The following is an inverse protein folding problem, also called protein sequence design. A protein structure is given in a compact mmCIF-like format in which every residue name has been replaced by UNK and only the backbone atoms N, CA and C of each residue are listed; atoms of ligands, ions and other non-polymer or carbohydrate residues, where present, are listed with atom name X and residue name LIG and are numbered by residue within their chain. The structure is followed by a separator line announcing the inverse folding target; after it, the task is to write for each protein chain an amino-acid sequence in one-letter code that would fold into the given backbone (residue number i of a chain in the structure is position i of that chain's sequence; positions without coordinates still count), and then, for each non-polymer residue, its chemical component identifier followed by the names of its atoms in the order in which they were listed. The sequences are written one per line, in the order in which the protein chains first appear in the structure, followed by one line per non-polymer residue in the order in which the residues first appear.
data_IF_070764006238
#
_entry.id   IF_070764006238
#
_cell.length_a   1.000
_cell.length_b   1.000
_cell.length_c   1.000
_cell.angle_alpha   90.00
_cell.angle_beta   90.00
_cell.angle_gamma   90.00
#
_symmetry.space_group_name_H-M   'P 1'
#
loop_
_entity.id
_entity.type
_entity.pdbx_description
1 polymer ?
#
# COMPACT_ATOMS: atom_id res chain seq x y z
N UNK A 1 -5.97 14.03 25.34
CA UNK A 1 -5.59 15.38 25.47
C UNK A 1 -6.82 16.19 26.59
N UNK A 2 -6.74 17.43 27.10
CA UNK A 2 -7.13 17.68 28.01
C UNK A 2 -8.06 18.55 27.71
N UNK A 3 -9.34 18.96 27.86
CA UNK A 3 -10.63 19.77 27.66
C UNK A 3 -10.73 20.61 28.80
N UNK A 4 -11.27 21.79 28.95
CA UNK A 4 -11.37 22.72 29.71
C UNK A 4 -12.73 23.04 29.44
N UNK A 5 -13.84 23.16 30.31
CA UNK A 5 -14.81 24.30 30.29
C UNK A 5 -14.58 25.55 30.65
N UNK A 6 -15.22 26.26 30.13
CA UNK A 6 -14.91 28.05 30.31
C UNK A 6 -16.57 28.49 31.22
N UNK A 7 -16.94 27.67 32.36
CA UNK A 7 -17.53 28.47 32.97
C UNK A 7 -17.15 29.60 33.75
N UNK A 8 -18.31 31.09 33.83
CA UNK A 8 -18.26 32.36 34.44
C UNK A 8 -16.71 32.79 34.42
N UNK A 9 -16.29 32.81 33.49
CA UNK A 9 -14.68 33.59 33.09
C UNK A 9 -13.81 32.81 33.53
N UNK A 10 -13.88 31.41 34.24
CA UNK A 10 -12.56 30.44 34.44
C UNK A 10 -12.45 29.29 33.72
N UNK A 11 -11.50 28.77 33.40
CA UNK A 11 -11.35 27.49 32.65
C UNK A 11 -11.10 26.19 33.96
N UNK A 12 -12.42 25.46 33.71
CA UNK A 12 -12.88 23.99 34.71
C UNK A 12 -12.11 23.44 34.05
N UNK A 13 -11.55 21.96 34.70
CA UNK A 13 -11.18 20.83 34.00
C UNK A 13 -13.17 20.29 33.24
N UNK A 14 -13.54 20.34 32.00
CA UNK A 14 -14.57 19.09 31.47
C UNK A 14 -14.83 18.29 32.23
N UNK A 15 -15.79 18.19 32.69
CA UNK A 15 -16.74 17.57 33.51
C UNK A 15 -16.83 16.27 32.74
N UNK A 16 -15.79 15.55 31.30
CA UNK A 16 -16.70 14.30 31.34
C UNK A 16 -17.21 13.59 32.08
N UNK A 17 -18.54 13.13 31.38
CA UNK A 17 -19.36 12.43 32.27
C UNK A 17 -19.13 10.99 32.48
N UNK A 18 -19.86 10.65 34.07
CA UNK A 18 -18.97 9.14 34.62
C UNK A 18 -19.50 8.17 33.25
N UNK A 19 -17.85 7.48 33.26
CA UNK A 19 -17.90 6.29 32.17
C UNK A 19 -19.01 5.11 33.35
N UNK A 20 -19.68 5.03 32.25
CA UNK A 20 -21.00 3.73 32.55
C UNK A 20 -20.57 2.45 32.50
N UNK A 21 -20.50 1.24 33.11
CA UNK A 21 -20.09 0.04 32.55
C UNK A 21 -21.02 -0.47 32.09
N UNK A 22 -22.90 0.24 31.72
CA UNK A 22 -23.81 -0.25 31.17
C UNK A 22 -23.55 -0.34 29.84
N UNK A 23 -24.53 -1.46 29.11
CA UNK A 23 -24.11 -1.83 27.35
C UNK A 23 -25.15 -0.42 26.48
N UNK A 24 -25.26 -0.27 25.51
CA UNK A 24 -25.62 0.72 25.02
C UNK A 24 -26.87 -0.13 25.00
N UNK A 25 -28.25 0.58 24.84
CA UNK A 25 -29.45 0.44 24.65
C UNK A 25 -29.70 0.16 22.99
N UNK A 26 -30.85 -0.80 22.75
CA UNK A 26 -30.46 -1.45 20.94
C UNK A 26 -31.28 -0.33 20.25
N UNK A 27 -31.72 0.99 20.70
CA UNK A 27 -32.15 2.05 19.97
C UNK A 27 -30.81 2.72 19.52
N UNK A 28 -29.74 3.05 20.65
CA UNK A 28 -28.75 3.54 21.08
C UNK A 28 -28.03 2.72 19.89
N UNK A 29 -27.66 1.66 19.60
CA UNK A 29 -27.15 0.85 18.68
C UNK A 29 -27.51 0.82 17.27
N UNK A 30 -28.93 1.31 17.20
CA UNK A 30 -29.64 1.68 15.55
C UNK A 30 -29.05 2.60 15.68
N UNK A 31 -29.04 3.77 16.18
CA UNK A 31 -28.43 5.13 15.66
C UNK A 31 -26.92 5.15 15.63
N UNK A 32 -26.07 4.52 16.35
CA UNK A 32 -24.84 3.82 15.65
C UNK A 32 -24.56 3.62 14.19
N UNK A 33 -25.20 2.56 14.06
CA UNK A 33 -25.53 1.92 13.27
C UNK A 33 -25.90 2.68 11.45
N UNK A 34 -27.30 3.52 12.00
CA UNK A 34 -27.58 4.62 10.86
C UNK A 34 -26.24 5.92 10.73
N UNK A 35 -25.58 5.98 11.76
CA UNK A 35 -24.41 6.94 11.82
C UNK A 35 -23.21 6.57 12.20
N UNK A 36 -23.04 5.30 11.25
CA UNK A 36 -21.56 4.34 11.51
C UNK A 36 -20.71 5.00 10.57
N UNK A 37 -20.63 6.00 9.55
CA UNK A 37 -19.95 6.38 8.68
C UNK A 37 -18.72 7.81 9.33
N UNK A 38 -20.01 8.68 10.08
CA UNK A 38 -19.44 9.75 10.55
C UNK A 38 -18.75 9.50 12.10
N UNK A 39 -19.30 8.20 13.08
CA UNK A 39 -18.72 7.59 13.81
C UNK A 39 -17.21 7.25 13.89
N UNK A 40 -17.23 6.79 12.20
CA UNK A 40 -15.51 6.10 12.21
C UNK A 40 -15.05 7.22 11.77
N UNK A 41 -15.77 8.09 11.43
CA UNK A 41 -14.55 10.03 10.41
C UNK A 41 -13.61 9.53 9.84
N UNK A 42 -14.30 8.59 8.52
CA UNK A 42 -13.42 7.94 7.19
C UNK A 42 -13.98 8.32 6.04
N UNK A 43 -13.67 8.83 5.17
CA UNK A 43 -14.19 9.05 3.65
C UNK A 43 -14.61 7.72 3.04
N UNK A 44 -15.67 6.99 3.30
CA UNK A 44 -16.39 5.74 2.88
C UNK A 44 -17.10 6.06 2.19
N UNK A 45 -17.65 5.50 1.11
CA UNK A 45 -18.78 5.71 -0.13
C UNK A 45 -19.62 4.19 0.79
N UNK A 46 -21.10 4.80 0.89
CA UNK A 46 -22.06 3.53 1.40
C UNK A 46 -22.30 3.25 -0.22
N UNK A 47 -22.70 1.57 -0.21
CA UNK A 47 -22.92 1.00 -1.06
C UNK A 47 -24.53 0.46 -0.60
N UNK A 48 -24.75 -0.75 0.54
CA UNK A 48 -25.96 -1.36 0.98
C UNK A 48 -25.92 -1.68 2.35
N UNK A 49 -26.47 -1.94 3.07
CA UNK A 49 -26.44 -2.59 4.23
C UNK A 49 -27.34 -3.68 3.77
N UNK A 50 -26.52 -5.46 4.06
CA UNK A 50 -26.73 -6.37 4.05
C UNK A 50 -27.08 -6.95 5.61
N UNK A 51 -27.92 -7.89 5.68
CA UNK A 51 -28.74 -8.35 7.13
C UNK A 51 -28.73 -9.93 6.94
N UNK A 52 -28.45 -10.61 5.94
CA UNK A 52 -28.13 -11.85 5.56
C UNK A 52 -27.84 -12.95 6.66
N UNK A 53 -27.02 -12.70 7.37
CA UNK A 53 -26.47 -13.13 8.47
C UNK A 53 -26.28 -12.36 9.84
N UNK A 54 -24.86 -11.59 9.51
CA UNK A 54 -24.86 -10.19 10.53
C UNK A 54 -25.06 -8.97 9.76
N UNK A 55 -25.63 -8.07 10.65
CA UNK A 55 -26.02 -7.02 9.54
C UNK A 55 -24.93 -5.92 9.20
N UNK A 56 -24.25 -5.66 8.51
CA UNK A 56 -23.39 -5.22 7.85
C UNK A 56 -23.39 -4.12 6.55
N UNK A 57 -22.72 -3.23 6.70
CA UNK A 57 -22.80 -2.08 5.54
C UNK A 57 -21.35 -2.58 4.65
N UNK A 58 -21.71 -2.78 3.64
CA UNK A 58 -20.90 -2.70 2.49
C UNK A 58 -20.49 -1.50 2.03
N UNK A 59 -18.96 -0.57 1.79
CA UNK A 59 -19.02 0.26 1.66
C UNK A 59 -17.47 0.31 0.73
N UNK A 60 -16.93 1.40 -0.14
CA UNK A 60 -15.89 1.13 -0.03
C UNK A 60 -15.07 2.91 -0.26
N UNK A 61 -13.88 2.70 0.03
CA UNK A 61 -13.09 3.42 0.45
C UNK A 61 -12.82 4.28 -0.94
N UNK A 62 -11.99 5.58 -1.05
CA UNK A 62 -11.84 6.79 -2.26
C UNK A 62 -10.71 6.16 -3.28
N UNK A 63 -10.22 4.64 -2.72
CA UNK A 63 -9.35 3.78 -3.64
C UNK A 63 -9.80 2.90 -4.59
N UNK A 64 -11.25 2.99 -4.40
CA UNK A 64 -12.00 1.63 -4.70
C UNK A 64 -12.28 0.56 -4.81
N UNK A 65 -11.09 0.36 -3.20
CA UNK A 65 -11.72 -0.78 -2.15
C UNK A 65 -12.74 -1.17 -1.27
N UNK A 66 -13.13 -2.12 -1.37
CA UNK A 66 -14.10 -2.52 -0.80
C UNK A 66 -14.07 -2.65 0.74
N UNK A 67 -14.89 -2.16 1.14
CA UNK A 67 -14.89 -2.42 2.61
C UNK A 67 -16.03 -2.69 3.82
N UNK A 68 -15.71 -3.53 4.54
CA UNK A 68 -16.95 -3.98 5.19
C UNK A 68 -17.09 -3.43 6.52
N UNK A 69 -18.04 -2.65 7.09
CA UNK A 69 -18.43 -2.02 8.22
C UNK A 69 -19.34 -2.07 9.10
N UNK A 70 -19.26 -3.02 10.38
CA UNK A 70 -19.53 -3.31 11.40
C UNK A 70 -19.87 -3.49 12.55
N UNK A 71 -21.41 -3.04 13.01
CA UNK A 71 -21.65 -2.77 14.25
C UNK A 71 -22.51 -4.03 15.23
N UNK A 72 -21.34 -4.38 16.27
CA UNK A 72 -22.10 -5.51 17.62
C UNK A 72 -22.00 -5.00 18.87
N UNK A 73 -22.94 -5.57 19.42
CA UNK A 73 -23.13 -5.71 20.69
C UNK A 73 -22.21 -6.53 21.43
N UNK A 74 -21.64 -7.19 21.23
CA UNK A 74 -19.83 -7.77 21.99
C UNK A 74 -19.31 -8.29 20.62
N UNK A 75 -17.57 -8.12 20.58
CA UNK A 75 -16.95 -8.70 20.09
C UNK A 75 -15.63 -9.69 20.43
N UNK A 76 -16.12 -10.50 20.42
CA UNK A 76 -15.47 -11.94 20.82
C UNK A 76 -15.36 -12.41 19.78
N UNK A 77 -14.25 -13.61 19.53
CA UNK A 77 -13.64 -14.88 19.19
C UNK A 77 -14.12 -14.99 18.06
N UNK A 78 -15.43 -15.47 18.03
CA UNK A 78 -16.48 -15.78 16.82
C UNK A 78 -17.02 -14.85 16.41
N UNK A 79 -17.31 -13.59 16.48
CA UNK A 79 -17.93 -12.76 15.41
C UNK A 79 -16.57 -11.87 14.89
N UNK A 80 -15.43 -11.72 15.64
CA UNK A 80 -13.86 -11.32 15.01
C UNK A 80 -14.23 -12.40 13.57
N UNK A 81 -13.80 -13.77 13.61
CA UNK A 81 -13.63 -14.51 12.72
C UNK A 81 -14.77 -14.25 11.66
N UNK A 82 -16.27 -14.43 12.04
CA UNK A 82 -16.64 -14.20 11.18
C UNK A 82 -16.68 -12.74 9.80
N UNK A 83 -16.78 -11.61 10.83
CA UNK A 83 -16.74 -10.46 9.96
C UNK A 83 -15.31 -10.63 9.49
N UNK A 84 -13.80 -11.09 9.65
CA UNK A 84 -13.10 -11.30 8.42
C UNK A 84 -13.22 -12.07 7.69
N UNK A 85 -14.35 -13.20 7.40
CA UNK A 85 -14.54 -13.56 6.60
C UNK A 85 -15.66 -13.52 6.03
N UNK A 86 -16.80 -12.50 6.52
CA UNK A 86 -17.24 -11.77 5.43
C UNK A 86 -16.64 -10.74 4.70
N UNK A 87 -15.63 -10.06 5.08
CA UNK A 87 -14.89 -9.28 4.34
C UNK A 87 -13.90 -9.90 3.33
N UNK A 88 -13.73 -10.69 3.90
CA UNK A 88 -12.98 -11.93 2.80
C UNK A 88 -13.76 -12.14 1.37
N UNK A 89 -15.08 -12.88 1.93
CA UNK A 89 -15.84 -12.85 0.46
C UNK A 89 -16.50 -11.67 0.27
N UNK A 90 -16.77 -10.08 0.76
CA UNK A 90 -17.26 -9.20 0.10
C UNK A 90 -15.92 -8.28 -0.60
N UNK A 91 -14.97 -8.73 -0.69
CA UNK A 91 -13.73 -8.01 -1.23
C UNK A 91 -13.18 -9.14 -2.76
N UNK A 92 -14.65 -10.19 -3.08
CA UNK A 92 -14.09 -10.55 -4.33
C UNK A 92 -15.29 -9.63 -5.20
N UNK A 93 -15.95 -8.88 -4.58
CA UNK A 93 -17.19 -8.01 -5.05
C UNK A 93 -16.04 -7.67 -5.67
N UNK A 94 -17.23 -7.15 -7.44
CA UNK A 94 -16.47 -6.04 -8.34
C UNK A 94 -17.40 -5.02 -8.60
N UNK A 95 -16.74 -4.29 -9.19
CA UNK A 95 -17.32 -2.75 -9.30
C UNK A 95 -19.08 -3.06 -9.86
N UNK A 96 -19.27 -4.19 -10.44
CA UNK A 96 -20.43 -4.29 -11.36
C UNK A 96 -21.25 -4.69 -10.92
N UNK A 97 -20.76 -5.67 -9.65
CA UNK A 97 -21.62 -6.47 -8.83
C UNK A 97 -22.50 -5.64 -7.55
N UNK A 98 -20.90 -4.27 -6.91
CA UNK A 98 -21.84 -3.30 -6.06
C UNK A 98 -22.55 -2.13 -6.77
N UNK A 99 -22.27 -2.00 -7.80
CA UNK A 99 -23.16 -0.91 -8.79
C UNK A 99 -24.82 -1.86 -8.94
N UNK A 100 -24.49 -3.48 -9.20
CA UNK A 100 -26.16 -3.93 -8.86
C UNK A 100 -26.69 -3.73 -8.12
N UNK A 101 -26.18 -4.09 -6.63
CA UNK A 101 -26.91 -4.31 -5.26
C UNK A 101 -27.24 -2.96 -4.70
N UNK A 102 -26.48 -1.57 -5.03
CA UNK A 102 -26.50 -0.21 -4.39
C UNK A 102 -28.08 -0.12 -4.92
N UNK A 103 -29.28 0.24 -3.94
CA UNK A 103 -30.12 1.04 -4.17
C UNK A 103 -30.81 1.41 -5.29
N UNK A 104 -29.94 3.00 -4.97
CA UNK A 104 -30.44 3.56 -6.59
C UNK A 104 -29.99 2.98 -7.79
N UNK A 105 -29.79 2.00 -8.11
CA UNK A 105 -28.98 1.58 -9.35
C UNK A 105 -28.02 1.55 -10.21
N UNK A 106 -27.15 0.93 -10.68
CA UNK A 106 -25.56 1.25 -11.81
C UNK A 106 -25.53 2.64 -11.94
N UNK A 107 -26.73 3.46 -12.88
CA UNK A 107 -26.14 4.86 -13.38
C UNK A 107 -26.30 5.35 -11.67
N UNK A 108 -27.53 5.53 -10.92
CA UNK A 108 -27.26 6.58 -9.36
C UNK A 108 -25.78 6.03 -9.02
N UNK A 109 -25.60 4.99 -8.48
CA UNK A 109 -23.77 4.41 -8.23
C UNK A 109 -22.64 5.18 -8.87
N UNK A 110 -22.81 4.86 -9.96
CA UNK A 110 -21.53 5.49 -10.81
C UNK A 110 -21.62 6.99 -10.77
N UNK A 111 -23.02 8.04 -10.85
CA UNK A 111 -22.69 9.60 -10.08
C UNK A 111 -22.27 9.49 -9.14
N UNK A 112 -22.72 9.17 -7.74
CA UNK A 112 -22.92 9.49 -6.56
C UNK A 112 -21.37 9.26 -5.82
N UNK A 113 -20.79 8.36 -6.48
CA UNK A 113 -19.41 7.85 -6.56
C UNK A 113 -18.42 9.01 -7.09
N UNK A 114 -18.59 9.10 -8.41
CA UNK A 114 -17.58 10.03 -8.78
C UNK A 114 -17.95 11.54 -8.29
N UNK A 115 -18.92 12.21 -7.44
CA UNK A 115 -19.70 13.15 -6.67
C UNK A 115 -18.45 13.04 -5.61
N UNK A 116 -18.45 12.05 -4.89
CA UNK A 116 -17.69 11.74 -3.94
C UNK A 116 -16.34 11.36 -3.96
N UNK A 117 -15.79 10.99 -5.53
CA UNK A 117 -14.23 11.08 -5.31
C UNK A 117 -13.86 12.48 -5.78
N UNK A 118 -14.68 13.18 -6.68
CA UNK A 118 -14.15 14.62 -6.80
C UNK A 118 -14.16 15.27 -5.00
N UNK A 119 -14.95 15.28 -4.39
CA UNK A 119 -14.91 15.90 -2.91
C UNK A 119 -13.24 15.30 -2.40
N UNK A 120 -12.70 14.80 -2.43
CA UNK A 120 -11.65 14.11 -2.12
C UNK A 120 -10.10 14.75 -2.57
N UNK A 121 -9.12 14.73 -1.72
CA UNK A 121 -7.94 14.85 -2.31
C UNK A 121 -7.63 13.45 -3.12
N UNK A 122 -6.70 13.68 -4.79
CA UNK A 122 -6.39 13.45 -5.54
C UNK A 122 -5.33 12.32 -5.24
N UNK A 123 -5.11 12.15 -4.21
CA UNK A 123 -4.07 10.68 -3.42
C UNK A 123 -4.44 10.09 -2.04
N UNK A 124 -5.69 10.03 -1.59
CA UNK A 124 -5.78 9.14 -0.37
C UNK A 124 -5.78 7.95 -0.59
N UNK A 125 -4.90 7.36 0.17
CA UNK A 125 -4.39 5.79 -0.02
C UNK A 125 -5.70 5.14 0.33
N UNK A 126 -5.31 3.79 0.18
CA UNK A 126 -6.37 2.38 0.20
C UNK A 126 -6.17 2.46 2.20
N UNK A 127 -7.48 2.41 2.58
CA UNK A 127 -8.11 2.17 3.42
C UNK A 127 -7.64 0.66 4.39
N UNK A 128 -8.26 0.53 5.57
CA UNK A 128 -8.74 -0.89 6.33
C UNK A 128 -9.95 -1.67 5.22
N UNK A 129 -9.94 -2.78 4.90
CA UNK A 129 -10.71 -3.60 4.81
C UNK A 129 -12.09 -4.08 5.60
N UNK A 130 -11.56 -4.09 7.08
CA UNK A 130 -12.54 -4.24 7.63
C UNK A 130 -12.50 -2.96 8.77
N UNK A 131 -13.69 -2.68 9.10
CA UNK A 131 -14.19 -1.61 10.18
C UNK A 131 -15.27 -2.25 11.76
N UNK A 132 -14.76 -2.11 12.54
CA UNK A 132 -15.49 -2.96 13.26
C UNK A 132 -15.88 -2.09 14.47
N UNK A 133 -17.39 -2.08 14.82
CA UNK A 133 -17.59 -0.68 15.60
C UNK A 133 -18.43 -1.69 17.24
N UNK A 134 -18.51 -1.29 18.23
CA UNK A 134 -18.27 -2.54 18.98
C UNK A 134 -18.75 -2.13 20.51
N UNK A 135 -19.97 -2.02 21.37
CA UNK A 135 -20.04 -1.88 22.56
C UNK A 135 -19.37 -2.36 23.27
N UNK A 136 -18.85 -3.62 23.35
CA UNK A 136 -17.69 -4.13 24.24
C UNK A 136 -16.91 -4.91 23.29
N UNK A 137 -15.89 -5.13 23.63
CA UNK A 137 -14.65 -6.15 23.30
C UNK A 137 -14.11 -7.13 24.64
N UNK A 138 -14.20 -8.40 24.20
CA UNK A 138 -13.89 -9.48 25.28
C UNK A 138 -12.48 -9.86 25.50
N UNK A 139 -11.66 -9.78 26.53
CA UNK A 139 -10.56 -9.84 27.03
C UNK A 139 -10.04 -10.61 26.30
N UNK A 140 -10.33 -12.06 25.91
CA UNK A 140 -9.62 -12.82 24.88
C UNK A 140 -9.48 -12.52 23.13
N UNK A 141 -10.25 -11.33 22.89
CA UNK A 141 -9.62 -11.04 21.64
C UNK A 141 -8.95 -9.80 21.53
N UNK A 142 -8.59 -9.10 23.02
CA UNK A 142 -8.01 -7.97 22.54
C UNK A 142 -6.62 -8.33 22.75
N UNK A 143 -5.79 -9.14 22.50
CA UNK A 143 -4.48 -9.70 22.26
C UNK A 143 -4.39 -9.51 20.84
N UNK A 144 -5.18 -10.03 19.88
CA UNK A 144 -5.84 -10.36 18.59
C UNK A 144 -5.42 -8.99 18.01
N UNK A 145 -6.73 -8.54 18.45
CA UNK A 145 -7.09 -6.68 17.94
C UNK A 145 -4.92 -6.26 18.24
N UNK A 146 -4.52 -6.49 19.03
CA UNK A 146 -2.94 -6.14 19.03
C UNK A 146 -2.17 -5.83 17.80
N UNK A 147 -2.51 -7.45 17.58
CA UNK A 147 -0.89 -8.56 16.29
C UNK A 147 -1.97 -7.77 14.78
N UNK A 148 -3.54 -7.36 14.58
CA UNK A 148 -4.00 -7.00 13.66
C UNK A 148 -4.16 -6.02 13.39
N UNK A 149 -3.80 -4.86 14.58
CA UNK A 149 -3.34 -3.69 14.33
C UNK A 149 -2.31 -3.15 12.83
N UNK A 150 -3.11 -2.43 12.21
CA UNK A 150 -2.48 -1.99 11.05
C UNK A 150 -2.70 -3.30 9.78
N UNK A 151 -2.75 -4.50 9.55
CA UNK A 151 -3.24 -5.39 8.78
C UNK A 151 -4.57 -5.22 7.92
N UNK A 152 -4.90 -3.83 7.71
CA UNK A 152 -6.31 -3.53 7.03
C UNK A 152 -7.47 -3.80 7.66
N UNK A 153 -7.19 -4.16 9.23
CA UNK A 153 -8.50 -4.17 10.03
C UNK A 153 -8.54 -3.05 11.11
N UNK A 154 -9.38 -1.87 11.32
CA UNK A 154 -9.75 -1.25 12.07
C UNK A 154 -10.96 -1.13 13.50
N UNK A 155 -10.75 -1.36 14.50
CA UNK A 155 -11.86 -1.99 15.29
C UNK A 155 -12.33 -0.30 16.65
N UNK A 156 -12.93 0.15 16.81
CA UNK A 156 -13.58 1.28 17.62
C UNK A 156 -14.33 0.50 18.99
N UNK A 157 -13.97 0.80 19.89
CA UNK A 157 -14.93 0.64 21.29
C UNK A 157 -15.72 1.86 21.62
N UNK A 158 -16.71 1.59 21.61
CA UNK A 158 -17.76 2.19 22.15
C UNK A 158 -18.22 2.45 23.79
N UNK A 159 -18.10 3.29 24.40
CA UNK A 159 -17.95 3.79 25.64
C UNK A 159 -19.20 5.16 26.09
N UNK A 160 -20.23 4.29 26.92
CA UNK A 160 -21.52 5.31 27.77
C UNK A 160 -20.84 6.31 28.57
N UNK A 161 -21.69 7.38 28.71
CA UNK A 161 -20.81 8.16 29.49
C UNK A 161 -22.04 9.07 29.96
N UNK A 162 -22.98 8.78 30.78
CA UNK A 162 -23.92 9.80 31.65
C UNK A 162 -23.23 11.22 32.55
N UNK A 163 -23.70 12.04 32.16
CA UNK A 163 -23.95 13.29 32.51
C UNK A 163 -25.12 13.94 33.49
N UNK A 164 -24.63 14.55 34.37
CA UNK A 164 -25.68 14.77 35.69
C UNK A 164 -26.99 15.60 35.20
N UNK A 165 -27.08 15.93 33.80
CA UNK A 165 -28.45 16.76 33.33
C UNK A 165 -29.15 15.27 32.90
N UNK A 166 -29.22 14.54 32.64
CA UNK A 166 -29.40 12.98 31.94
C UNK A 166 -29.54 13.22 30.75
N UNK A 167 -28.29 13.65 30.35
CA UNK A 167 -28.10 13.72 28.72
C UNK A 167 -26.92 12.56 28.81
N UNK A 168 -26.88 11.44 27.83
CA UNK A 168 -25.69 10.69 27.85
C UNK A 168 -24.88 10.81 26.26
N UNK A 169 -23.65 10.83 26.60
CA UNK A 169 -23.05 10.78 24.94
C UNK A 169 -22.53 9.48 24.99
N UNK A 170 -21.90 8.69 23.82
CA UNK A 170 -21.15 7.93 23.54
C UNK A 170 -20.05 8.36 22.43
N UNK A 171 -18.61 7.84 23.91
CA UNK A 171 -17.26 8.33 23.63
C UNK A 171 -16.94 6.80 22.80
N UNK A 172 -16.13 7.12 21.29
CA UNK A 172 -15.83 6.75 20.70
C UNK A 172 -14.58 6.54 20.45
N UNK A 173 -13.61 5.53 20.94
CA UNK A 173 -12.04 5.02 21.23
C UNK A 173 -11.83 3.89 19.82
N UNK A 174 -10.65 4.79 19.16
CA UNK A 174 -10.01 3.14 18.20
C UNK A 174 -9.38 2.32 19.17
N UNK A 175 -9.58 1.22 19.25
CA UNK A 175 -8.48 0.10 19.77
C UNK A 175 -7.33 -0.26 19.22
N UNK A 176 -6.25 0.50 20.09
CA UNK A 176 -5.02 0.49 19.67
C UNK A 176 -3.93 -0.29 20.94
N UNK A 177 -3.39 -1.49 19.94
CA UNK A 177 -2.09 -2.11 21.39
C UNK A 177 -0.99 -1.18 22.06
N UNK A 178 -1.41 -1.44 23.22
CA UNK A 178 -0.21 -0.63 24.13
C UNK A 178 1.23 -0.62 23.79
N UNK A 179 1.32 -1.28 22.98
CA UNK A 179 2.53 -0.83 22.15
C UNK A 179 2.40 0.37 21.47
N UNK A 180 1.55 1.11 20.68
CA UNK A 180 1.14 1.95 20.22
C UNK A 180 1.22 3.29 21.32
N UNK A 181 0.97 3.00 22.57
CA UNK A 181 1.22 3.64 23.43
C UNK A 181 2.29 4.17 24.40
N UNK A 182 3.15 3.27 24.35
CA UNK A 182 4.56 2.96 24.89
C UNK A 182 5.35 3.73 23.77
N UNK A 183 5.06 3.52 22.43
CA UNK A 183 5.79 4.19 21.55
C UNK A 183 5.42 5.92 21.80
N UNK A 184 4.74 6.75 22.11
CA UNK A 184 4.50 7.85 22.88
C UNK A 184 5.44 8.32 23.80
N UNK A 185 5.23 7.27 24.90
CA UNK A 185 5.94 7.71 26.01
C UNK A 185 7.54 7.32 25.51
N UNK A 186 8.25 6.41 24.78
CA UNK A 186 9.64 6.19 24.49
C UNK A 186 10.32 7.35 23.71
N UNK A 187 9.40 8.19 23.27
CA UNK A 187 9.51 9.50 22.41
C UNK A 187 9.79 10.58 23.27
N UNK A 188 9.54 10.37 24.88
CA UNK A 188 9.92 11.40 25.62
C UNK A 188 11.01 11.23 26.73
N UNK A 189 11.35 9.79 26.25
CA UNK A 189 11.64 8.81 27.19
C UNK A 189 12.63 7.95 27.35
N UNK A 190 14.04 8.84 27.70
CA UNK A 190 15.50 8.65 27.40
C UNK A 190 16.63 8.09 26.00
N UNK A 191 17.52 8.53 25.91
CA UNK A 191 18.21 8.48 24.88
C UNK A 191 18.87 6.57 25.12
N UNK A 192 19.07 5.98 24.28
CA UNK A 192 19.55 4.71 23.85
C UNK A 192 20.38 4.23 25.20
N UNK A 193 19.78 3.43 25.78
CA UNK A 193 20.76 2.32 26.18
C UNK A 193 20.55 0.58 25.35
N UNK A 194 21.68 0.84 24.77
CA UNK A 194 21.70 -0.37 23.95
C UNK A 194 21.37 -1.64 24.96
N UNK A 195 20.51 -3.01 24.57
CA UNK A 195 20.68 -4.44 24.81
C UNK A 195 21.29 -5.22 23.92
N UNK A 196 22.67 -5.20 24.82
CA UNK A 196 23.83 -6.12 24.60
C UNK A 196 23.38 -8.01 24.51
N UNK A 197 23.22 -8.52 23.69
CA UNK A 197 22.52 -9.96 23.95
C UNK A 197 23.61 -10.37 24.13
N UNK A 198 23.74 -10.82 25.55
CA UNK A 198 24.74 -11.56 25.98
C UNK A 198 24.53 -13.23 25.86
N UNK A 199 25.43 -13.94 24.76
CA UNK A 199 25.00 -15.40 24.12
C UNK A 199 26.01 -15.84 25.22
N UNK A 200 25.47 -16.77 26.41
CA UNK A 200 25.63 -17.22 27.03
C UNK A 200 26.24 -19.06 27.07
N UNK A 201 27.73 -19.21 26.72
CA UNK A 201 28.49 -20.30 26.32
C UNK A 201 27.99 -21.52 27.02
N UNK A 202 27.15 -22.26 26.08
CA UNK A 202 27.11 -23.47 27.31
C UNK A 202 26.81 -24.96 25.58
N UNK A 203 27.35 -24.76 25.16
CA UNK A 203 27.06 -26.16 24.27
C UNK A 203 28.87 -26.10 23.65
N UNK A 204 29.55 -27.28 25.18
CA UNK A 204 30.97 -27.37 24.64
C UNK A 204 31.02 -29.17 23.98
N UNK A 205 31.68 -28.99 22.67
CA UNK A 205 31.88 -30.34 21.86
C UNK A 205 32.90 -30.93 22.72
N UNK A 206 32.83 -31.91 23.30
CA UNK A 206 33.66 -33.48 23.65
C UNK A 206 35.04 -33.63 22.48
N UNK A 207 36.28 -33.41 22.93
CA UNK A 207 37.68 -33.87 22.20
C UNK A 207 38.51 -34.44 22.99
N UNK A 208 38.93 -35.56 22.62
CA UNK A 208 39.80 -36.59 22.22
C UNK A 208 40.27 -37.43 21.15
N UNK A 209 41.14 -37.70 20.98
CA UNK A 209 42.97 -37.73 20.88
C UNK A 209 43.54 -38.01 19.86
N UNK A 210 44.81 -37.37 20.48
CA UNK A 210 46.21 -37.57 19.62
C UNK A 210 46.57 -38.06 18.16
N UNK A 211 47.23 -37.09 17.26
CA UNK A 211 48.32 -37.36 16.89
C UNK A 211 49.28 -36.24 16.31
N UNK A 212 50.08 -36.21 16.77
CA UNK A 212 51.63 -35.28 16.49
C UNK A 212 52.80 -35.76 16.66
N UNK A 213 54.26 -35.30 15.67
CA UNK A 213 54.32 -34.21 14.60
C UNK A 213 55.09 -34.65 13.74
N UNK A 214 55.39 -33.63 12.67
CA UNK A 214 56.94 -33.25 12.18
C UNK A 214 56.78 -31.93 11.35
N UNK A 215 57.92 -31.44 10.67
CA UNK A 215 58.43 -30.37 10.31
C UNK A 215 58.04 -29.77 8.97
N UNK A 216 57.78 -28.47 8.32
CA UNK A 216 58.58 -27.49 8.32
C UNK A 216 58.20 -26.39 7.83
N UNK A 217 58.78 -25.44 8.53
CA UNK A 217 59.36 -23.85 7.84
C UNK A 217 58.50 -23.91 6.05
N UNK A 218 58.39 -22.52 5.90
CA UNK A 218 58.17 -21.02 6.21
C UNK A 218 57.22 -19.75 5.87
N UNK A 219 57.31 -18.85 7.01
CA UNK A 219 57.11 -17.18 6.82
C UNK A 219 56.26 -16.10 5.68
N UNK A 220 54.98 -15.79 5.84
CA UNK A 220 54.46 -14.62 5.35
C UNK A 220 55.45 -13.18 5.43
N UNK A 221 54.63 -12.15 5.01
CA UNK A 221 53.62 -11.28 3.71
C UNK A 221 54.61 -10.83 2.20
N UNK A 222 54.30 -9.43 2.09
CA UNK A 222 53.43 -8.98 2.20
C UNK A 222 52.81 -7.83 0.86
N UNK A 223 51.91 -6.72 0.93
CA UNK A 223 51.86 -6.00 0.17
C UNK A 223 52.83 -4.79 0.11
N UNK A 224 52.86 -3.56 -1.07
CA UNK A 224 51.71 -2.15 -1.16
C UNK A 224 51.81 -1.84 -2.67
N UNK A 225 50.48 -1.31 -2.59
CA UNK A 225 50.37 0.26 -3.45
C UNK A 225 50.33 0.43 -4.68
N UNK A 226 50.33 2.32 -5.33
CA UNK A 226 50.24 2.11 -6.40
C UNK A 226 50.94 3.47 -7.05
N UNK A 227 50.81 3.78 -7.93
CA UNK A 227 51.70 5.05 -8.35
C UNK A 227 51.10 5.52 -9.98
N UNK A 228 50.91 6.40 -10.86
CA UNK A 228 50.77 7.07 -12.03
C UNK A 228 51.39 7.73 -12.54
N UNK A 229 51.47 6.95 -14.09
CA UNK A 229 51.90 8.66 -15.00
C UNK A 229 51.37 8.24 -16.10
N UNK A 230 51.12 9.60 -16.90
CA UNK A 230 50.34 10.00 -18.75
C UNK A 230 50.96 11.53 -18.73
N UNK A 231 51.72 11.58 -20.15
CA UNK A 231 50.71 11.91 -21.35
C UNK A 231 51.49 11.00 -22.08
N UNK A 232 51.11 11.36 -23.41
CA UNK A 232 50.26 12.68 -24.41
C UNK A 232 50.01 11.50 -25.82
N UNK A 233 50.26 12.37 -27.07
CA UNK A 233 48.92 12.45 -27.95
C UNK A 233 49.53 12.18 -29.52
N UNK A 234 49.39 11.47 -30.74
CA UNK A 234 49.29 11.44 -32.17
C UNK A 234 48.07 11.07 -32.69
N UNK A 235 47.81 12.13 -33.08
CA UNK A 235 46.98 11.20 -34.56
C UNK A 235 47.16 11.58 -36.04
N UNK A 236 46.40 11.02 -37.17
CA UNK A 236 45.32 11.35 -37.73
C UNK A 236 44.66 10.51 -38.61
N UNK A 237 43.44 10.15 -38.35
CA UNK A 237 42.73 9.82 -39.60
C UNK A 237 42.66 8.51 -40.86
N UNK A 238 42.35 7.66 -40.35
CA UNK A 238 41.21 6.94 -41.46
C UNK A 238 39.95 6.55 -41.39
N UNK A 239 38.80 7.22 -41.49
CA UNK A 239 38.07 6.71 -42.71
C UNK A 239 37.43 5.58 -43.14
N UNK A 240 37.04 4.79 -42.46
CA UNK A 240 35.65 3.99 -41.93
C UNK A 240 34.93 4.72 -41.34
N UNK A 241 33.86 5.10 -42.02
CA UNK A 241 32.22 5.47 -41.35
C UNK A 241 31.78 4.42 -40.71
N UNK A 242 31.54 4.68 -39.19
CA UNK A 242 31.06 3.35 -38.83
C UNK A 242 29.12 3.20 -39.41
N UNK A 243 29.17 2.56 -40.13
CA UNK A 243 27.62 2.49 -41.51
C UNK A 243 26.53 1.84 -39.97
N UNK A 244 25.00 2.57 -39.92
CA UNK A 244 24.61 1.85 -38.69
C UNK A 244 24.18 0.87 -38.45
N UNK A 245 24.50 -0.02 -37.53
CA UNK A 245 24.91 -1.20 -37.22
C UNK A 245 23.01 -1.45 -36.92
N UNK A 246 22.66 -1.83 -38.15
CA UNK A 246 21.11 -2.61 -37.98
C UNK A 246 21.27 -3.86 -37.70
N UNK A 247 19.95 -3.76 -36.62
CA UNK A 247 20.20 -5.43 -35.50
C UNK A 247 19.94 -6.29 -36.65
N UNK A 248 20.65 -7.90 -36.30
CA UNK A 248 20.17 -8.39 -37.21
C UNK A 248 18.66 -9.43 -36.47
N UNK A 249 17.92 -9.63 -37.35
CA UNK A 249 16.90 -9.88 -36.87
C UNK A 249 16.66 -11.44 -36.32
N UNK A 250 16.53 -11.92 -35.23
CA UNK A 250 15.94 -12.62 -34.29
C UNK A 250 16.12 -13.02 -33.30
N UNK A 251 16.56 -12.54 -32.24
CA UNK A 251 16.45 -12.70 -30.91
C UNK A 251 15.12 -12.57 -30.46
N UNK A 252 14.68 -13.70 -29.93
CA UNK A 252 13.30 -13.88 -29.68
C UNK A 252 13.13 -12.75 -28.43
N UNK A 253 12.14 -11.79 -28.93
CA UNK A 253 11.68 -10.62 -27.41
C UNK A 253 11.15 -11.26 -26.05
N UNK A 254 12.12 -10.56 -25.38
CA UNK A 254 11.34 -10.87 -24.40
C UNK A 254 10.34 -10.18 -23.99
N UNK A 255 9.57 -10.92 -22.94
CA UNK A 255 7.66 -11.02 -22.25
C UNK A 255 7.67 -9.66 -22.03
N UNK A 256 8.93 -8.55 -21.63
CA UNK A 256 8.98 -7.41 -21.42
C UNK A 256 8.83 -6.18 -23.11
N UNK A 257 9.78 -6.96 -24.22
CA UNK A 257 9.39 -6.12 -25.12
C UNK A 257 8.35 -6.47 -26.24
N UNK A 258 7.57 -7.77 -25.75
CA UNK A 258 6.55 -8.48 -26.58
C UNK A 258 5.32 -7.14 -25.95
N UNK A 259 5.63 -7.08 -24.66
CA UNK A 259 3.88 -5.79 -24.09
C UNK A 259 4.17 -4.93 -24.56
N UNK A 260 5.98 -4.45 -24.25
CA UNK A 260 6.14 -3.04 -24.89
C UNK A 260 5.63 -2.44 -26.68
N UNK A 261 5.69 -3.93 -27.34
CA UNK A 261 5.45 -3.43 -28.90
C UNK A 261 3.79 -3.86 -28.87
N UNK A 262 3.23 -4.29 -27.88
CA UNK A 262 1.67 -4.32 -27.96
C UNK A 262 1.22 -2.77 -27.31
N UNK A 263 1.86 -2.39 -26.31
CA UNK A 263 1.33 -1.02 -25.84
C UNK A 263 1.63 -0.12 -26.85
N UNK A 264 2.54 0.17 -27.47
CA UNK A 264 3.30 0.86 -29.20
C UNK A 264 2.22 0.47 -30.22
N UNK A 265 1.62 -0.67 -30.78
CA UNK A 265 0.85 -0.71 -31.47
C UNK A 265 -0.80 -0.22 -31.10
N UNK A 266 -1.07 -0.29 -29.72
CA UNK A 266 -2.80 0.02 -29.30
C UNK A 266 -2.48 1.71 -29.45
N UNK A 267 -1.16 2.01 -29.02
CA UNK A 267 -1.38 3.61 -28.99
C UNK A 267 -1.22 4.25 -30.40
N UNK A 268 -0.26 3.64 -31.38
CA UNK A 268 -0.01 4.04 -32.95
C UNK A 268 0.72 5.03 -33.42
N UNK A 269 0.87 5.27 -32.38
CA UNK A 269 2.04 7.04 -32.52
C UNK A 269 3.16 7.07 -31.87
N UNK A 270 4.15 7.65 -31.73
CA UNK A 270 5.47 7.57 -31.29
C UNK A 270 5.12 8.39 -30.22
N UNK A 271 4.96 7.78 -28.57
CA UNK A 271 4.36 8.53 -27.81
C UNK A 271 6.02 8.78 -26.69
N UNK A 272 5.51 10.19 -26.37
CA UNK A 272 6.30 10.51 -25.61
C UNK A 272 6.38 10.09 -23.62
N UNK A 273 7.20 9.74 -23.45
CA UNK A 273 7.52 8.62 -21.91
C UNK A 273 8.53 9.66 -21.24
N UNK A 274 7.90 10.38 -19.81
CA UNK A 274 8.17 11.18 -18.59
C UNK A 274 8.54 10.54 -17.49
N UNK A 275 9.50 10.58 -16.97
CA UNK A 275 10.52 9.72 -15.81
C UNK A 275 10.49 11.26 -14.69
N UNK A 276 9.88 11.29 -13.23
CA UNK A 276 10.88 12.28 -12.88
C UNK A 276 11.05 12.07 -11.19
N UNK A 277 12.30 12.09 -11.07
CA UNK A 277 13.16 11.69 -9.73
C UNK A 277 13.01 12.35 -8.67
N UNK A 278 11.72 12.22 -8.10
CA UNK A 278 11.93 13.45 -6.72
C UNK A 278 12.67 13.59 -5.89
N UNK A 279 13.44 12.84 -5.70
CA UNK A 279 14.66 12.75 -4.43
C UNK A 279 15.95 13.65 -5.46
N UNK A 280 15.68 14.04 -6.20
CA UNK A 280 16.78 14.61 -7.04
C UNK A 280 16.70 15.76 -8.04
N UNK A 281 15.27 15.90 -7.79
CA UNK A 281 14.39 17.15 -8.76
C UNK A 281 14.47 17.12 -10.28
N UNK A 282 15.17 15.83 -11.24
CA UNK A 282 15.52 15.62 -12.23
C UNK A 282 14.36 15.12 -13.16
N UNK A 283 14.13 15.52 -13.95
CA UNK A 283 13.09 14.82 -15.24
C UNK A 283 14.24 13.97 -16.45
N UNK A 284 13.68 12.86 -16.69
CA UNK A 284 14.31 11.93 -18.03
C UNK A 284 13.47 12.00 -18.88
N UNK A 285 13.19 12.13 -20.14
CA UNK A 285 11.88 12.19 -20.94
C UNK A 285 12.87 11.23 -21.91
N UNK A 286 11.95 10.43 -22.98
CA UNK A 286 12.38 9.41 -23.36
C UNK A 286 10.19 9.34 -24.60
N UNK A 287 11.05 8.48 -25.73
CA UNK A 287 9.58 7.79 -26.68
C UNK A 287 9.47 6.92 -27.03
N UNK A 288 8.54 6.72 -26.71
CA UNK A 288 8.15 4.73 -27.14
C UNK A 288 7.99 4.94 -28.75
N UNK A 289 8.91 4.48 -29.50
CA UNK A 289 7.70 4.14 -31.03
C UNK A 289 7.14 3.29 -31.52
N UNK A 290 6.30 3.46 -32.06
CA UNK A 290 5.79 2.44 -32.94
C UNK A 290 6.10 1.23 -32.79
N UNK A 291 7.11 1.16 -33.29
CA UNK A 291 7.95 -0.01 -33.52
C UNK A 291 7.75 -1.20 -31.90
N UNK A 292 7.64 -0.64 -31.10
CA UNK A 292 7.69 -1.06 -29.66
C UNK A 292 8.97 -0.75 -29.28
N UNK A 293 10.19 0.08 -29.65
CA UNK A 293 11.37 0.21 -28.95
C UNK A 293 11.09 1.66 -28.70
N UNK A 294 11.98 1.98 -26.86
CA UNK A 294 11.97 3.16 -26.28
C UNK A 294 13.43 3.73 -26.68
N UNK A 295 13.37 4.93 -27.08
CA UNK A 295 14.38 6.10 -27.16
C UNK A 295 14.29 6.80 -26.24
N UNK A 296 15.60 7.14 -26.08
CA UNK A 296 15.97 8.00 -24.27
C UNK A 296 16.66 9.05 -25.38
N UNK A 297 16.78 9.83 -24.64
CA UNK A 297 16.90 11.48 -24.76
C UNK A 297 18.66 11.66 -25.13
N UNK A 298 19.37 11.18 -24.94
CA UNK A 298 20.95 10.27 -25.41
C UNK A 298 20.52 9.28 -27.15
N UNK A 299 19.43 9.45 -27.25
CA UNK A 299 19.69 8.61 -28.65
C UNK A 299 19.59 7.02 -28.35
N UNK A 300 20.01 6.24 -27.44
CA UNK A 300 19.81 4.78 -27.15
C UNK A 300 18.35 3.91 -27.28
N UNK A 301 18.60 2.96 -27.96
CA UNK A 301 17.14 2.48 -28.47
C UNK A 301 16.90 0.90 -27.41
N UNK A 302 15.90 1.12 -26.34
CA UNK A 302 15.67 -0.38 -25.89
C UNK A 302 14.09 -1.17 -25.93
N UNK A 303 14.67 -1.96 -25.42
CA UNK A 303 13.49 -3.13 -25.65
C UNK A 303 13.03 -3.50 -24.09
N UNK A 304 13.98 -3.63 -23.00
CA UNK A 304 12.98 -3.60 -21.73
C UNK A 304 12.86 -1.82 -21.33
N UNK A 305 11.62 -1.45 -20.52
CA UNK A 305 11.50 -0.16 -20.02
C UNK A 305 12.55 -0.39 -19.10
N UNK A 306 12.89 -1.15 -18.24
CA UNK A 306 14.06 -1.22 -17.02
C UNK A 306 15.07 -1.12 -17.15
N UNK A 307 15.50 -1.57 -18.60
CA UNK A 307 16.69 -1.24 -18.87
C UNK A 307 17.17 0.22 -19.24
N UNK A 308 16.31 0.48 -19.38
CA UNK A 308 16.26 2.01 -20.18
C UNK A 308 15.89 2.70 -19.09
N UNK A 309 15.50 2.46 -18.10
CA UNK A 309 15.36 3.34 -16.27
C UNK A 309 16.57 2.92 -15.66
N UNK A 310 16.90 2.02 -15.82
CA UNK A 310 18.68 1.26 -15.21
C UNK A 310 20.04 2.54 -15.83
N UNK A 311 19.93 2.61 -17.22
CA UNK A 311 20.50 3.36 -18.15
C UNK A 311 20.74 4.85 -17.70
N UNK A 312 19.68 5.12 -17.23
CA UNK A 312 19.47 7.00 -17.27
C UNK A 312 19.70 7.36 -15.80
N UNK A 313 19.65 6.17 -15.22
CA UNK A 313 19.54 6.70 -13.67
C UNK A 313 20.82 5.86 -13.03
N UNK A 314 21.84 5.49 -13.48
CA UNK A 314 22.72 4.81 -12.51
C UNK A 314 22.31 3.99 -11.61
N UNK A 315 21.43 3.17 -11.57
CA UNK A 315 20.99 2.55 -10.69
C UNK A 315 20.60 0.74 -11.37
N UNK A 316 21.60 -0.56 -10.65
CA UNK A 316 20.51 -1.76 -11.36
C UNK A 316 19.01 -2.22 -11.14
N UNK A 317 18.32 -1.43 -9.71
CA UNK A 317 17.28 -1.74 -9.21
C UNK A 317 16.20 -0.72 -9.57
N UNK A 318 15.75 -0.99 -10.12
CA UNK A 318 14.80 0.43 -11.30
C UNK A 318 13.80 -0.48 -12.22
N UNK A 319 12.98 -0.86 -11.84
CA UNK A 319 11.73 -1.71 -12.56
C UNK A 319 11.19 -0.36 -13.16
N UNK A 320 11.61 -0.36 -14.70
CA UNK A 320 10.57 0.77 -15.21
C UNK A 320 9.16 0.95 -15.61
N UNK A 321 8.64 -0.46 -15.90
CA UNK A 321 7.12 0.23 -15.85
C UNK A 321 6.21 0.98 -15.06
N UNK A 322 6.85 1.08 -13.76
CA UNK A 322 6.36 1.87 -12.85
C UNK A 322 6.78 3.12 -12.31
N UNK A 323 8.17 3.57 -13.64
CA UNK A 323 9.18 5.06 -13.01
C UNK A 323 8.68 6.26 -14.75
N UNK A 324 8.35 5.38 -15.52
CA UNK A 324 8.25 5.65 -17.09
C UNK A 324 6.70 6.18 -17.07
N UNK A 325 6.16 7.18 -17.73
CA UNK A 325 4.75 7.77 -17.68
C UNK A 325 4.49 8.42 -18.95
N UNK A 326 2.89 8.48 -19.32
CA UNK A 326 2.60 9.57 -20.23
C UNK A 326 2.96 10.56 -20.00
N UNK A 327 3.62 11.36 -20.46
CA UNK A 327 3.42 12.64 -20.06
C UNK A 327 4.18 13.34 -18.48
N UNK A 328 3.70 14.17 -18.19
CA UNK A 328 4.36 14.62 -16.69
C UNK A 328 3.20 14.00 -15.48
N UNK A 329 1.42 14.38 -16.48
CA UNK A 329 0.55 13.50 -15.37
C UNK A 329 -0.34 11.94 -15.90
N UNK A 330 0.16 11.63 -16.71
CA UNK A 330 -0.50 10.59 -17.34
C UNK A 330 -0.44 8.90 -16.43
N UNK A 331 -1.25 8.00 -17.42
CA UNK A 331 -0.79 6.18 -16.75
C UNK A 331 0.93 6.37 -16.81
N UNK A 332 1.60 5.48 -16.29
CA UNK A 332 2.25 4.73 -16.46
C UNK A 332 2.97 3.44 -17.20
N UNK A 333 3.51 2.78 -17.74
CA UNK A 333 3.73 1.77 -18.38
C UNK A 333 3.11 0.67 -17.77
N UNK A 334 3.61 0.23 -16.34
CA UNK A 334 2.41 -0.95 -15.80
C UNK A 334 0.96 -0.62 -15.75
N UNK A 335 0.26 0.66 -15.80
CA UNK A 335 -0.73 0.83 -15.90
C UNK A 335 -1.58 0.18 -17.40
N UNK A 336 -0.43 0.94 -18.45
CA UNK A 336 -1.11 0.51 -20.07
C UNK A 336 -1.19 -1.00 -20.27
N UNK A 337 0.30 -1.81 -19.42
CA UNK A 337 0.19 -3.24 -19.59
C UNK A 337 -1.04 -4.09 -19.14
N UNK A 338 -2.06 -3.35 -18.07
CA UNK A 338 -3.59 -3.97 -17.23
C UNK A 338 -4.54 -3.70 -17.94
N UNK A 339 -4.14 -2.21 -18.90
CA UNK A 339 -5.61 -2.07 -19.47
C UNK A 339 -5.26 -2.42 -20.66
N UNK A 340 -4.34 -3.14 -21.58
CA UNK A 340 -3.51 -3.80 -22.94
C UNK A 340 -4.62 -5.46 -22.54
N UNK A 341 -4.09 -5.87 -21.61
CA UNK A 341 -4.55 -7.03 -20.55
C UNK A 341 -6.21 -7.60 -20.74
N UNK A 342 -6.51 -6.42 -19.70
CA UNK A 342 -8.14 -5.96 -20.17
C UNK A 342 -8.99 -6.24 -21.28
N UNK A 343 -8.34 -5.59 -21.94
CA UNK A 343 -8.56 -5.75 -23.38
C UNK A 343 -8.55 -6.90 -24.12
N UNK A 344 -7.17 -7.63 -24.13
CA UNK A 344 -7.06 -8.99 -24.71
C UNK A 344 -8.58 -10.03 -23.93
N UNK A 345 -8.24 -9.96 -22.91
CA UNK A 345 -9.56 -10.95 -22.39
C UNK A 345 -11.09 -10.97 -22.80
N UNK A 346 -11.68 -9.42 -22.79
CA UNK A 346 -12.36 -8.71 -24.09
C UNK A 346 -12.83 -9.65 -25.29
N UNK A 347 -11.60 -9.76 -26.10
CA UNK A 347 -11.57 -10.14 -27.53
C UNK A 347 -11.76 -11.40 -27.50
N UNK A 348 -11.58 -12.21 -26.36
CA UNK A 348 -11.31 -14.04 -26.57
C UNK A 348 -12.49 -14.39 -26.28
N UNK A 349 -13.61 -13.95 -26.17
CA UNK A 349 -14.82 -14.73 -26.03
C UNK A 349 -15.21 -14.92 -27.06
N UNK A 350 -15.39 -16.09 -27.44
CA UNK A 350 -15.85 -16.96 -28.76
C UNK A 350 -17.29 -17.13 -29.11
N UNK A 351 -17.69 -16.76 -30.39
CA UNK A 351 -18.80 -16.85 -30.47
C UNK A 351 -19.36 -18.73 -30.49
N UNK A 352 -20.60 -19.29 -29.98
CA UNK A 352 -20.99 -20.55 -29.47
C UNK A 352 -21.68 -20.47 -30.29
N UNK A 353 -21.80 -21.74 -31.43
CA UNK A 353 -22.86 -21.98 -32.30
C UNK A 353 -23.74 -22.63 -32.01
N UNK A 354 -24.95 -21.88 -32.87
CA UNK A 354 -26.03 -23.38 -32.30
C UNK A 354 -26.39 -24.09 -33.19
#
# INVERSE_FOLDING_TARGET
MSLFEFDSGHLVPAQFGRTTAARLESDMLSAVREQVLEIVGRPLFPVIWEESQQAHLLSMDASGQVVTVEVCETLDAATLVAALSRAGNSAALGWLDLASMYPGGQGTFRRDWNEFRESLPPRTPAGPRVVIVADHITDDVRPALELLSGSGIEVYELTLRDFGDGQRLIDVAPVRGPIAARSQMVMLGRATKQVELMASPEFAPVADKDEEPEEAESVDPPAPEPEEVAPEAEAPRGEHAEEPRQPDYTVPLSEAGRTLAAIAKYLGEDTHLTWRQLRKGISHDATLRVSGELVLENGEEYLDPSEAACAVSGREDVNGWRVWRFGEAGPNLDDARYELMEADELDVSPEEPA
#
